data_IF_855272121400
#
_entry.id   IF_855272121400
#
_cell.length_a   1.000
_cell.length_b   1.000
_cell.length_c   1.000
_cell.angle_alpha   90.00
_cell.angle_beta   90.00
_cell.angle_gamma   90.00
#
_symmetry.space_group_name_H-M   'P 1'
#
loop_
_entity.id
_entity.type
_entity.pdbx_description
1 polymer ?
#
# COMPACT_ATOMS: atom_id res chain seq x y z
N UNK A 1 -0.76 -43.80 30.18
CA UNK A 1 -1.97 -43.10 29.54
C UNK A 1 -2.15 -42.35 30.01
N UNK A 2 -2.20 -41.14 29.15
CA UNK A 2 -3.16 -40.65 28.03
C UNK A 2 -4.14 -39.69 29.10
N UNK A 3 -4.05 -38.35 28.43
CA UNK A 3 -3.91 -37.76 27.22
C UNK A 3 -4.44 -36.35 27.20
N UNK A 4 -3.41 -35.91 26.46
CA UNK A 4 -3.55 -34.58 26.10
C UNK A 4 -5.15 -34.32 25.55
N UNK A 5 -5.52 -32.88 26.10
CA UNK A 5 -6.96 -32.15 25.83
C UNK A 5 -6.27 -31.08 24.77
N UNK A 6 -6.61 -31.42 23.71
CA UNK A 6 -6.47 -30.43 22.34
C UNK A 6 -6.99 -29.00 22.75
N UNK A 7 -5.90 -27.68 22.69
CA UNK A 7 -6.42 -26.06 22.63
C UNK A 7 -6.83 -26.51 21.31
N UNK A 8 -8.13 -25.68 21.44
CA UNK A 8 -9.01 -25.79 20.40
C UNK A 8 -8.83 -24.43 19.10
N UNK A 9 -8.75 -24.64 18.47
CA UNK A 9 -7.95 -23.61 17.18
C UNK A 9 -8.65 -22.13 17.45
N UNK A 10 -8.19 -21.33 18.07
CA UNK A 10 -8.64 -19.52 17.75
C UNK A 10 -8.70 -19.48 16.22
N UNK A 11 -10.27 -19.99 16.36
CA UNK A 11 -10.53 -19.06 15.02
C UNK A 11 -10.25 -17.66 15.39
N UNK A 12 -9.10 -17.04 14.43
CA UNK A 12 -9.09 -15.82 14.23
C UNK A 12 -10.50 -14.89 13.13
N UNK A 13 -11.23 -14.36 14.13
CA UNK A 13 -11.87 -13.59 13.29
C UNK A 13 -11.62 -13.41 11.91
N UNK A 14 -12.01 -13.90 10.47
CA UNK A 14 -11.48 -13.48 9.48
C UNK A 14 -12.53 -11.98 9.17
N UNK A 15 -12.05 -11.05 9.56
CA UNK A 15 -11.99 -9.43 9.63
C UNK A 15 -11.58 -9.61 7.98
N UNK A 16 -12.51 -9.87 7.41
CA UNK A 16 -12.51 -9.58 6.02
C UNK A 16 -12.78 -8.37 5.51
N UNK A 17 -11.98 -7.59 6.03
CA UNK A 17 -11.61 -5.94 5.01
C UNK A 17 -11.26 -6.28 3.91
N UNK A 18 -12.01 -6.80 3.09
CA UNK A 18 -12.19 -6.39 1.77
C UNK A 18 -11.57 -5.01 1.68
N UNK A 19 -10.24 -5.22 1.10
CA UNK A 19 -9.16 -4.35 0.63
C UNK A 19 -10.19 -3.21 -0.32
N UNK A 20 -9.35 -2.18 -0.28
CA UNK A 20 -9.80 -0.78 -0.86
C UNK A 20 -10.47 -1.59 -2.17
N UNK A 21 -12.13 -0.74 -3.14
CA UNK A 21 -12.90 -1.77 -3.73
C UNK A 21 -11.76 -1.26 -4.80
N UNK A 22 -11.24 0.49 -5.25
CA UNK A 22 -10.70 0.74 -6.59
C UNK A 22 -8.84 1.45 -5.93
N UNK A 23 -8.32 1.35 -7.26
CA UNK A 23 -7.20 1.99 -6.92
C UNK A 23 -7.40 3.64 -8.42
N UNK A 24 -6.98 4.86 -7.70
CA UNK A 24 -7.00 5.71 -8.56
C UNK A 24 -5.62 6.65 -8.50
N UNK A 25 -5.62 6.59 -10.07
CA UNK A 25 -4.22 7.80 -10.28
C UNK A 25 -4.70 8.79 -10.95
N UNK A 26 -4.15 10.16 -11.06
CA UNK A 26 -4.14 10.59 -11.82
C UNK A 26 -2.67 11.90 -11.82
N UNK A 27 -2.48 12.57 -12.69
CA UNK A 27 -1.15 13.75 -12.41
C UNK A 27 -2.75 15.07 -12.01
N UNK A 28 -1.84 15.73 -11.22
CA UNK A 28 -2.76 17.13 -10.86
C UNK A 28 -1.46 18.53 -10.92
N UNK A 29 -2.49 19.14 -11.61
CA UNK A 29 -1.74 20.63 -11.64
C UNK A 29 -2.32 21.57 -10.03
N UNK A 30 -1.32 21.64 -9.39
CA UNK A 30 -2.06 22.45 -8.09
C UNK A 30 -0.40 22.55 -6.91
N UNK A 31 -0.68 24.32 -6.38
CA UNK A 31 0.09 24.54 -5.61
C UNK A 31 0.52 23.55 -4.31
N UNK A 32 1.66 23.82 -3.73
CA UNK A 32 2.28 22.95 -2.53
C UNK A 32 1.19 23.04 -1.15
N UNK A 33 1.13 24.10 -0.88
CA UNK A 33 -0.71 24.32 0.00
C UNK A 33 -1.42 23.94 -0.10
N UNK A 34 -2.44 23.55 -1.54
CA UNK A 34 -2.98 22.73 -2.23
C UNK A 34 -2.59 21.25 -1.90
N UNK A 35 -1.56 20.61 -2.49
CA UNK A 35 -1.51 19.21 -1.84
C UNK A 35 -1.45 19.25 -0.62
N UNK A 36 -0.85 19.64 0.13
CA UNK A 36 -0.47 19.40 1.94
C UNK A 36 -1.57 19.35 2.01
N UNK A 37 -3.30 20.22 1.78
CA UNK A 37 -4.53 19.81 2.24
C UNK A 37 -5.03 18.34 1.33
N UNK A 38 -4.77 18.27 0.22
CA UNK A 38 -4.96 17.07 -0.63
C UNK A 38 -4.86 15.87 0.04
N UNK A 39 -3.46 15.75 0.74
CA UNK A 39 -2.74 14.41 1.26
C UNK A 39 -3.41 14.31 2.79
N UNK A 40 -3.91 15.12 3.61
CA UNK A 40 -4.48 14.88 4.86
C UNK A 40 -6.02 14.25 4.59
N UNK A 41 -6.61 14.97 3.63
CA UNK A 41 -8.18 14.54 2.74
C UNK A 41 -7.75 13.14 2.50
N UNK A 42 -7.33 12.81 0.86
CA UNK A 42 -7.00 11.47 0.94
C UNK A 42 -6.62 10.66 1.55
N UNK A 43 -5.68 10.72 2.77
CA UNK A 43 -5.10 9.88 3.70
C UNK A 43 -6.47 9.56 4.37
N UNK A 44 -7.70 10.36 4.85
CA UNK A 44 -9.03 9.96 5.22
C UNK A 44 -9.86 8.87 4.80
N UNK A 45 -9.61 8.68 3.41
CA UNK A 45 -10.45 8.49 2.38
C UNK A 45 -10.06 6.87 1.99
N UNK A 46 -8.28 6.67 2.14
CA UNK A 46 -7.78 5.58 1.79
C UNK A 46 -6.75 5.16 2.67
N UNK A 47 -6.36 4.01 2.03
CA UNK A 47 -5.47 2.60 3.20
C UNK A 47 -3.72 3.04 2.40
N UNK A 48 -3.48 3.52 1.59
CA UNK A 48 -2.38 3.53 0.79
C UNK A 48 -2.46 4.88 -0.42
N UNK A 49 -1.70 5.64 0.12
CA UNK A 49 -1.34 6.94 -0.69
C UNK A 49 0.08 7.21 -0.93
N UNK A 50 0.17 7.61 -2.53
CA UNK A 50 1.42 8.08 -2.82
C UNK A 50 1.15 9.50 -3.59
N UNK A 51 1.14 10.32 -3.00
CA UNK A 51 2.02 11.31 -3.85
C UNK A 51 3.54 12.30 -3.83
N UNK A 52 3.55 12.04 -5.31
CA UNK A 52 5.16 12.55 -5.94
C UNK A 52 4.89 13.74 -6.66
N UNK A 53 5.68 14.97 -6.62
CA UNK A 53 5.77 15.91 -7.77
C UNK A 53 7.02 17.11 -7.08
N UNK A 54 6.25 18.05 -7.70
CA UNK A 54 6.59 19.56 -6.74
C UNK A 54 6.58 20.90 -8.57
N UNK A 55 6.96 21.38 -7.69
CA UNK A 55 6.77 22.69 -8.91
C UNK A 55 5.31 23.26 -9.81
N UNK A 56 4.21 22.62 -8.84
CA UNK A 56 3.23 23.15 -9.31
C UNK A 56 2.28 21.34 -10.39
N UNK A 57 3.18 20.36 -10.16
CA UNK A 57 2.49 18.85 -11.40
C UNK A 57 2.53 17.81 -10.03
N UNK A 58 2.14 16.88 -10.00
CA UNK A 58 1.96 16.15 -8.76
C UNK A 58 1.21 14.54 -9.43
N UNK A 59 2.27 13.83 -9.22
CA UNK A 59 1.10 12.22 -9.29
C UNK A 59 0.84 11.83 -8.70
N UNK A 60 -0.44 11.26 -8.14
CA UNK A 60 -1.80 11.06 -7.07
C UNK A 60 -1.83 9.72 -7.31
N UNK A 61 -1.49 8.62 -6.36
CA UNK A 61 -1.68 7.10 -6.52
C UNK A 61 -2.41 7.06 -4.98
N UNK A 62 -3.89 6.81 -5.31
CA UNK A 62 -4.54 6.38 -3.87
C UNK A 62 -5.52 5.30 -4.00
N UNK A 63 -5.71 4.20 -2.69
CA UNK A 63 -6.07 2.92 -2.94
C UNK A 63 -7.61 3.49 -2.20
N UNK A 64 -8.79 3.42 -2.45
CA UNK A 64 -9.89 4.21 -1.84
C UNK A 64 -11.00 3.32 -2.43
N UNK A 65 -12.23 3.10 -1.23
CA UNK A 65 -13.69 1.93 -1.83
C UNK A 65 -14.46 3.14 -2.40
N UNK A 66 -14.60 5.08 -2.13
CA UNK A 66 -14.95 5.47 -3.48
C UNK A 66 -14.15 6.13 -4.24
N UNK A 67 -13.70 5.76 -5.72
CA UNK A 67 -12.98 6.66 -6.64
C UNK A 67 -14.02 7.99 -6.50
N UNK A 68 -15.28 8.12 -6.53
CA UNK A 68 -15.41 9.60 -6.75
C UNK A 68 -15.12 10.71 -5.52
N UNK A 69 -15.35 10.27 -4.61
CA UNK A 69 -14.82 11.39 -3.54
C UNK A 69 -13.21 11.42 -3.44
N UNK A 70 -12.15 10.20 -3.82
CA UNK A 70 -10.78 11.06 -4.08
C UNK A 70 -10.35 11.63 -5.37
N UNK A 71 -11.37 11.61 -6.54
CA UNK A 71 -11.40 12.38 -7.91
C UNK A 71 -11.72 13.68 -7.32
N UNK A 72 -13.15 14.59 -7.01
CA UNK A 72 -13.74 15.23 -5.86
C UNK A 72 -12.73 16.07 -5.01
N UNK A 73 -11.74 15.31 -4.32
CA UNK A 73 -10.71 15.75 -3.38
C UNK A 73 -9.61 16.25 -4.28
N UNK A 74 -9.29 15.55 -5.65
CA UNK A 74 -8.17 16.17 -6.30
C UNK A 74 -8.74 17.49 -7.08
N UNK A 75 -10.31 17.80 -7.66
CA UNK A 75 -10.85 18.56 -8.44
C UNK A 75 -10.89 19.94 -7.65
N UNK A 76 -11.49 19.59 -6.16
CA UNK A 76 -11.05 21.34 -5.24
C UNK A 76 -9.44 21.49 -4.75
N UNK A 77 -8.50 20.48 -4.81
CA UNK A 77 -7.39 20.76 -4.72
C UNK A 77 -6.62 21.62 -5.73
N UNK A 78 -7.17 20.90 -7.00
CA UNK A 78 -6.47 22.20 -8.60
C UNK A 78 -7.04 21.48 -9.85
N UNK A 79 -6.34 20.69 -10.47
CA UNK A 79 -6.66 20.53 -12.05
C UNK A 79 -6.31 18.73 -12.05
N UNK A 80 -7.02 17.89 -11.89
CA UNK A 80 -6.96 16.50 -12.10
C UNK A 80 -6.51 16.45 -13.86
N UNK A 81 -5.77 15.61 -14.32
CA UNK A 81 -5.89 14.49 -15.77
C UNK A 81 -5.32 13.74 -15.86
N UNK A 82 -5.49 13.04 -17.13
CA UNK A 82 -5.24 11.67 -17.02
C UNK A 82 -5.56 10.69 -16.07
N UNK A 83 -6.63 11.06 -15.59
CA UNK A 83 -7.37 10.15 -14.67
C UNK A 83 -7.62 8.70 -14.99
N UNK A 84 -6.87 7.40 -14.11
CA UNK A 84 -7.01 6.53 -14.62
C UNK A 84 -8.03 5.73 -13.18
N UNK A 85 -9.03 4.77 -13.09
CA UNK A 85 -9.58 4.39 -12.32
C UNK A 85 -9.60 3.14 -12.06
N UNK A 86 -9.47 1.99 -11.38
CA UNK A 86 -9.42 0.71 -11.48
C UNK A 86 -10.13 0.10 -10.43
N UNK A 87 -11.11 -1.26 -10.67
CA UNK A 87 -11.63 -1.77 -9.90
C UNK A 87 -11.05 -3.18 -9.49
N UNK A 88 -10.50 -3.52 -8.24
CA UNK A 88 -9.59 -4.64 -7.78
C UNK A 88 -10.55 -6.15 -8.26
N UNK A 89 -11.75 -5.40 -7.76
CA UNK A 89 -12.25 -7.41 -7.73
C UNK A 89 -12.64 -7.46 -9.29
N UNK A 90 -12.74 -6.93 -10.46
CA UNK A 90 -12.46 -7.05 -11.84
C UNK A 90 -11.46 -7.52 -12.36
N UNK A 91 -9.85 -7.09 -11.75
CA UNK A 91 -8.86 -7.74 -11.84
C UNK A 91 -8.10 -9.04 -11.46
N UNK A 92 -8.84 -9.53 -10.63
CA UNK A 92 -8.64 -10.44 -9.43
C UNK A 92 -8.83 -11.84 -10.81
N UNK A 93 -9.42 -11.41 -11.71
CA UNK A 93 -9.53 -12.74 -12.60
C UNK A 93 -8.22 -12.90 -13.71
N UNK A 94 -7.56 -12.43 -13.85
CA UNK A 94 -6.30 -12.35 -14.39
C UNK A 94 -5.06 -12.64 -13.31
N UNK A 95 -5.35 -14.09 -12.85
CA UNK A 95 -4.11 -14.88 -11.53
C UNK A 95 -3.02 -14.99 -12.45
N UNK A 96 -1.96 -13.63 -11.96
CA UNK A 96 -0.71 -14.21 -11.67
C UNK A 96 -0.74 -15.69 -10.67
N UNK A 97 -0.71 -16.26 -11.46
CA UNK A 97 -0.39 -17.63 -10.95
C UNK A 97 0.76 -17.50 -9.52
N UNK A 98 0.22 -17.33 -8.89
CA UNK A 98 1.26 -17.04 -7.58
C UNK A 98 1.73 -18.95 -7.27
N UNK A 99 2.79 -19.17 -7.63
CA UNK A 99 3.15 -20.64 -7.78
C UNK A 99 3.57 -20.29 -6.09
N UNK A 100 2.44 -20.78 -5.06
CA UNK A 100 3.06 -21.19 -3.69
C UNK A 100 4.15 -22.36 -3.45
N UNK A 101 4.94 -22.10 -2.35
CA UNK A 101 4.90 -21.12 -1.42
C UNK A 101 6.98 -21.28 -1.08
N UNK A 102 7.71 -20.67 -0.69
CA UNK A 102 8.13 -20.98 0.68
C UNK A 102 8.17 -19.36 1.26
N UNK A 103 8.22 -19.55 2.55
CA UNK A 103 7.54 -18.41 4.01
C UNK A 103 6.60 -17.51 4.02
N UNK A 104 5.52 -18.12 4.30
CA UNK A 104 4.21 -17.42 4.80
C UNK A 104 4.44 -15.23 4.81
N UNK A 105 5.30 -15.18 5.47
CA UNK A 105 5.99 -14.04 5.85
C UNK A 105 7.76 -13.82 5.39
N UNK A 106 8.15 -12.83 5.36
CA UNK A 106 9.50 -12.94 5.15
C UNK A 106 9.52 -11.06 5.85
N UNK A 107 11.09 -11.34 6.12
CA UNK A 107 11.58 -9.74 6.65
C UNK A 107 12.42 -8.89 5.75
N UNK A 108 12.44 -7.67 5.34
CA UNK A 108 13.40 -7.38 4.71
C UNK A 108 14.36 -5.99 5.46
N UNK A 109 15.10 -6.42 5.52
CA UNK A 109 15.94 -4.91 6.52
C UNK A 109 17.10 -3.73 5.56
N UNK A 110 16.33 -2.37 5.65
CA UNK A 110 17.39 -2.04 4.71
C UNK A 110 18.60 -1.60 5.73
N UNK A 111 19.59 -1.63 5.53
CA UNK A 111 20.35 -1.06 6.48
C UNK A 111 21.96 -0.09 5.72
N UNK A 112 22.45 0.83 6.14
CA UNK A 112 24.23 1.54 6.06
C UNK A 112 24.94 0.55 6.89
N UNK A 113 25.41 -0.21 5.46
CA UNK A 113 26.72 -0.88 5.98
C UNK A 113 26.89 -2.43 6.29
N UNK A 114 27.75 -3.42 5.56
CA UNK A 114 27.37 -4.61 6.50
C UNK A 114 27.48 -5.34 7.71
N UNK A 115 28.44 -4.28 8.37
CA UNK A 115 27.85 -5.02 10.07
C UNK A 115 26.66 -4.84 10.51
N UNK A 116 25.65 -3.93 9.89
CA UNK A 116 24.64 -4.20 10.77
C UNK A 116 23.51 -5.71 9.72
N UNK A 117 24.03 -5.16 8.81
CA UNK A 117 23.21 -6.40 7.70
C UNK A 117 23.89 -8.23 8.02
N UNK A 118 24.85 -8.21 8.42
CA UNK A 118 25.22 -9.40 8.54
C UNK A 118 24.16 -10.24 10.34
N UNK A 119 24.06 -9.05 11.22
CA UNK A 119 23.50 -9.06 12.21
C UNK A 119 21.92 -9.07 12.08
N UNK A 120 21.32 -8.75 11.08
CA UNK A 120 19.69 -9.09 10.52
C UNK A 120 19.92 -9.70 9.74
N UNK A 121 21.02 -10.91 8.62
CA UNK A 121 20.77 -12.33 8.29
C UNK A 121 20.48 -12.71 8.78
N UNK A 122 22.08 -12.98 10.47
CA UNK A 122 21.48 -13.99 10.92
C UNK A 122 20.66 -14.10 11.65
N UNK A 123 19.66 -13.22 12.07
CA UNK A 123 18.56 -12.71 13.01
C UNK A 123 17.36 -13.23 11.51
N UNK A 124 18.07 -14.15 10.24
CA UNK A 124 16.97 -14.55 9.97
C UNK A 124 16.09 -13.72 8.42
N UNK A 125 16.36 -11.86 8.40
CA UNK A 125 15.99 -11.14 7.21
C UNK A 125 17.20 -11.50 6.04
N UNK A 126 16.05 -11.02 5.08
CA UNK A 126 17.02 -10.60 3.65
C UNK A 126 17.36 -9.08 4.03
N UNK A 127 18.56 -9.18 3.94
CA UNK A 127 18.97 -7.36 4.04
C UNK A 127 19.88 -7.07 2.81
N UNK A 128 19.25 -5.35 2.69
CA UNK A 128 19.45 -4.68 1.34
C UNK A 128 20.11 -3.57 1.80
N UNK A 129 21.34 -3.52 1.63
CA UNK A 129 22.54 -2.55 2.00
C UNK A 129 21.68 -0.90 1.23
N UNK A 130 21.55 0.42 1.78
CA UNK A 130 21.45 1.14 1.42
C UNK A 130 22.70 2.04 0.97
N UNK A 131 22.58 2.60 -0.30
CA UNK A 131 23.48 3.34 -0.95
C UNK A 131 22.61 4.86 -0.79
N UNK A 132 23.82 5.87 -0.63
CA UNK A 132 23.44 7.30 -0.29
C UNK A 132 23.55 7.43 -1.88
#
# INVERSE_FOLDING_TARGET
AGGFSADGPLDCPEDGAAGPAFEVIYLLEARDEQVARLRTRLDALGDSLVVVGGDGLWHVHVHVDDAGAAVEAGVEAGRPYRIRITHFATESGHDVRVQAEPAQRAVVVVVPGDGLAGLCTEAGATTVIARP
#
